data_IF_144151946949
#
_entry.id   IF_144151946949
#
_cell.length_a   1.000
_cell.length_b   1.000
_cell.length_c   1.000
_cell.angle_alpha   90.00
_cell.angle_beta   90.00
_cell.angle_gamma   90.00
#
_symmetry.space_group_name_H-M   'P 1'
#
loop_
_entity.id
_entity.type
_entity.pdbx_description
1 polymer ?
#
# COMPACT_ATOMS: atom_id res chain seq x y z
N UNK A 1 -12.75 3.34 18.22
CA UNK A 1 -12.44 3.46 16.74
C UNK A 1 -13.36 2.52 16.05
N UNK A 2 -13.64 3.01 15.19
CA UNK A 2 -14.62 1.92 14.14
C UNK A 2 -13.62 1.79 12.86
N UNK A 3 -13.76 0.28 12.87
CA UNK A 3 -13.07 0.27 11.38
C UNK A 3 -13.92 -0.48 9.81
N UNK A 4 -13.55 -0.39 8.99
CA UNK A 4 -14.59 -0.45 7.89
C UNK A 4 -13.41 -2.04 7.08
N UNK A 5 -13.33 -2.66 6.50
CA UNK A 5 -12.45 -3.03 5.64
C UNK A 5 -13.31 -3.69 4.38
N UNK A 6 -12.97 -3.45 3.34
CA UNK A 6 -13.61 -4.16 2.34
C UNK A 6 -13.15 -5.80 1.91
N UNK A 7 -13.54 -6.82 2.41
CA UNK A 7 -13.15 -8.30 3.10
C UNK A 7 -13.20 -9.27 1.51
N UNK A 8 -14.42 -8.77 1.26
CA UNK A 8 -14.98 -9.16 -0.48
C UNK A 8 -13.59 -9.29 -1.43
N UNK A 9 -13.34 -7.84 -1.60
CA UNK A 9 -12.07 -6.66 -2.04
C UNK A 9 -10.98 -7.84 -2.26
N UNK A 10 -10.57 -7.81 -0.95
CA UNK A 10 -9.46 -8.60 -0.51
C UNK A 10 -9.68 -9.99 -0.83
N UNK A 11 -10.40 -10.56 -0.41
CA UNK A 11 -10.82 -11.97 -0.48
C UNK A 11 -10.46 -12.48 -2.47
N UNK A 12 -11.02 -11.46 -3.10
CA UNK A 12 -10.69 -11.59 -4.13
C UNK A 12 -9.61 -11.49 -4.87
N UNK A 13 -8.66 -10.41 -4.93
CA UNK A 13 -7.53 -10.01 -5.06
C UNK A 13 -6.56 -11.46 -4.47
N UNK A 14 -7.20 -11.52 -3.23
CA UNK A 14 -6.69 -12.42 -2.82
C UNK A 14 -5.97 -14.23 -3.45
N UNK A 15 -7.62 -14.41 -4.22
CA UNK A 15 -7.50 -15.74 -5.31
C UNK A 15 -6.95 -15.35 -6.28
N UNK A 16 -7.03 -14.34 -7.10
CA UNK A 16 -6.39 -13.71 -8.22
C UNK A 16 -5.31 -14.01 -8.36
N UNK A 17 -4.29 -13.33 -7.14
CA UNK A 17 -3.36 -13.05 -6.55
C UNK A 17 -2.68 -14.64 -7.12
N UNK A 18 -3.14 -15.63 -6.05
CA UNK A 18 -2.76 -17.18 -6.01
C UNK A 18 -2.79 -17.56 -7.50
N UNK A 19 -4.00 -17.59 -8.17
CA UNK A 19 -4.43 -18.21 -9.85
C UNK A 19 -2.98 -17.44 -10.39
N UNK A 20 -2.76 -16.18 -10.75
CA UNK A 20 -1.89 -15.56 -11.56
C UNK A 20 -0.22 -16.03 -11.07
N UNK A 21 0.09 -16.42 -9.98
CA UNK A 21 0.96 -16.28 -9.32
C UNK A 21 1.33 -18.11 -9.87
N UNK A 22 0.56 -18.97 -9.58
CA UNK A 22 0.47 -20.54 -10.24
C UNK A 22 0.23 -20.63 -11.22
N UNK A 23 -0.23 -20.11 -12.30
CA UNK A 23 -0.16 -19.96 -13.76
C UNK A 23 1.08 -19.79 -14.19
N UNK A 24 1.58 -18.53 -13.90
CA UNK A 24 2.81 -18.17 -14.22
C UNK A 24 3.88 -18.96 -14.00
N UNK A 25 4.26 -19.82 -13.09
CA UNK A 25 4.97 -20.63 -12.95
C UNK A 25 4.65 -21.76 -13.74
N UNK A 26 3.72 -22.33 -13.89
CA UNK A 26 3.06 -23.51 -14.85
C UNK A 26 3.38 -23.03 -16.29
N UNK A 27 3.32 -22.10 -16.64
CA UNK A 27 3.76 -21.61 -17.69
C UNK A 27 5.71 -21.58 -18.03
N UNK A 28 6.13 -21.10 -17.40
CA UNK A 28 7.57 -20.69 -16.85
C UNK A 28 7.56 -22.53 -16.98
N UNK A 29 7.63 -23.86 -16.18
CA UNK A 29 7.83 -24.87 -16.38
C UNK A 29 7.45 -25.40 -17.34
N UNK A 30 6.19 -25.29 -18.10
CA UNK A 30 5.65 -25.95 -19.85
C UNK A 30 7.26 -25.68 -20.79
N UNK A 31 7.33 -24.32 -20.36
CA UNK A 31 8.42 -23.69 -21.23
C UNK A 31 9.97 -24.21 -21.38
N UNK A 32 10.35 -24.38 -20.23
CA UNK A 32 11.07 -25.02 -19.72
C UNK A 32 11.12 -26.37 -19.90
N UNK A 33 10.36 -27.23 -19.98
CA UNK A 33 9.95 -28.96 -20.59
C UNK A 33 9.76 -28.43 -22.21
N UNK A 34 9.78 -27.77 -22.65
CA UNK A 34 9.04 -27.81 -24.22
C UNK A 34 10.83 -27.33 -25.13
N UNK A 35 11.57 -26.59 -24.05
CA UNK A 35 13.08 -26.56 -24.65
C UNK A 35 13.71 -27.65 -24.67
N UNK A 36 13.64 -28.46 -23.59
CA UNK A 36 14.18 -29.97 -23.87
C UNK A 36 13.51 -30.61 -24.48
N UNK A 37 12.66 -31.12 -24.82
CA UNK A 37 11.65 -32.05 -25.85
C UNK A 37 11.75 -31.53 -26.87
N UNK A 38 11.73 -30.73 -27.18
CA UNK A 38 11.80 -30.03 -28.66
C UNK A 38 12.16 -28.80 -29.21
N UNK A 39 13.65 -29.20 -29.39
CA UNK A 39 14.99 -28.25 -28.82
C UNK A 39 14.61 -27.03 -30.78
N UNK A 40 14.01 -27.59 -31.55
CA UNK A 40 13.81 -26.76 -32.78
C UNK A 40 12.54 -25.92 -32.43
N UNK A 41 12.45 -25.97 -31.67
CA UNK A 41 11.06 -24.99 -31.38
C UNK A 41 11.74 -23.53 -30.54
N UNK A 42 13.04 -23.17 -30.38
CA UNK A 42 13.79 -22.26 -29.83
C UNK A 42 12.59 -21.08 -29.43
N UNK A 43 11.97 -20.19 -30.49
CA UNK A 43 11.15 -19.09 -30.05
C UNK A 43 10.04 -19.48 -28.94
N UNK A 44 9.17 -20.70 -28.18
CA UNK A 44 8.43 -20.66 -28.12
C UNK A 44 8.39 -20.89 -26.33
N UNK A 45 9.88 -21.19 -25.83
CA UNK A 45 10.26 -21.09 -24.71
C UNK A 45 10.27 -19.43 -24.25
N UNK A 46 11.04 -18.57 -25.12
CA UNK A 46 11.01 -17.29 -25.03
C UNK A 46 10.07 -16.62 -24.86
N UNK A 47 8.73 -16.99 -25.37
CA UNK A 47 7.30 -16.22 -25.41
C UNK A 47 6.89 -17.23 -23.98
N UNK A 48 7.09 -18.33 -23.69
CA UNK A 48 6.46 -18.49 -22.34
C UNK A 48 7.07 -17.92 -21.17
N UNK A 49 8.15 -17.55 -21.58
CA UNK A 49 9.56 -16.84 -20.23
C UNK A 49 9.02 -15.66 -20.28
N UNK A 50 8.80 -14.92 -21.44
CA UNK A 50 8.07 -13.48 -21.30
C UNK A 50 6.90 -13.21 -20.41
N UNK A 51 5.66 -14.25 -20.68
CA UNK A 51 4.52 -14.15 -20.53
C UNK A 51 4.57 -14.52 -19.04
N UNK A 52 4.91 -16.22 -19.01
CA UNK A 52 5.07 -16.52 -17.35
C UNK A 52 5.87 -15.54 -16.39
N UNK A 53 6.63 -15.19 -17.01
CA UNK A 53 7.38 -13.89 -16.16
C UNK A 53 6.65 -12.52 -15.68
N UNK A 54 5.81 -12.44 -16.54
CA UNK A 54 4.42 -11.27 -16.26
C UNK A 54 3.42 -11.24 -15.25
N UNK A 55 3.17 -12.77 -16.02
CA UNK A 55 1.97 -13.58 -14.18
C UNK A 55 2.42 -13.61 -13.10
N UNK A 56 3.44 -14.08 -13.33
CA UNK A 56 4.19 -14.13 -12.31
C UNK A 56 4.77 -12.76 -11.12
N UNK A 57 5.09 -12.29 -11.91
CA UNK A 57 5.18 -10.55 -11.38
C UNK A 57 3.73 -9.68 -10.64
N UNK A 58 2.95 -10.09 -11.57
CA UNK A 58 1.54 -9.20 -11.53
C UNK A 58 1.03 -10.04 -9.96
N UNK A 59 1.04 -11.30 -9.70
CA UNK A 59 0.62 -12.59 -8.81
C UNK A 59 1.07 -11.99 -7.62
N UNK A 60 2.57 -11.64 -7.75
CA UNK A 60 3.56 -11.35 -6.92
C UNK A 60 3.24 -9.96 -5.96
N UNK A 61 2.60 -9.13 -7.11
CA UNK A 61 2.53 -7.73 -6.70
C UNK A 61 1.60 -7.95 -5.58
N UNK A 62 0.00 -8.38 -6.48
CA UNK A 62 -0.62 -8.64 -5.67
C UNK A 62 -0.84 -9.11 -4.28
N UNK A 63 0.27 -10.18 -4.36
CA UNK A 63 0.39 -10.73 -2.92
C UNK A 63 0.23 -10.52 -1.85
N UNK A 64 1.80 -9.38 -2.45
CA UNK A 64 2.50 -8.58 -1.22
C UNK A 64 1.88 -7.92 -0.32
N UNK A 65 0.47 -7.27 -1.52
CA UNK A 65 -0.82 -6.62 -0.91
C UNK A 65 -1.87 -7.36 -0.31
N UNK A 66 -2.44 -8.44 -0.53
CA UNK A 66 -3.35 -9.08 -0.23
C UNK A 66 -3.56 -10.50 0.59
N UNK A 67 -1.82 -10.80 0.59
CA UNK A 67 -1.80 -12.27 0.90
C UNK A 67 -0.88 -12.10 2.12
N UNK A 68 0.24 -11.29 2.03
CA UNK A 68 1.52 -11.53 2.74
C UNK A 68 0.75 -11.40 4.31
N UNK A 69 1.59 -12.01 5.45
CA UNK A 69 1.74 -11.98 6.36
C UNK A 69 2.29 -11.41 7.78
N UNK A 70 2.25 -10.41 8.38
CA UNK A 70 1.21 -9.10 8.51
C UNK A 70 0.86 -8.61 7.11
N UNK A 71 -0.50 -8.53 6.77
CA UNK A 71 -1.42 -7.92 5.80
C UNK A 71 -1.45 -6.30 6.19
N UNK A 72 -0.80 -5.44 4.93
CA UNK A 72 -0.88 -4.12 5.50
C UNK A 72 -2.09 -3.53 6.06
N UNK A 73 -3.20 -3.67 5.79
CA UNK A 73 -4.82 -3.61 6.50
C UNK A 73 -4.48 -4.26 8.28
N UNK A 74 -4.03 -5.41 8.33
CA UNK A 74 -4.14 -5.67 9.88
C UNK A 74 -2.59 -5.04 10.20
N UNK A 75 -2.18 -4.47 10.06
CA UNK A 75 -0.61 -3.64 10.44
C UNK A 75 -1.74 -2.48 10.78
N UNK A 76 -1.95 -1.82 10.06
CA UNK A 76 -2.54 -0.08 10.02
C UNK A 76 -3.36 -0.55 11.34
N UNK A 77 -4.72 -1.45 11.30
CA UNK A 77 -5.45 -1.79 11.94
C UNK A 77 -5.11 -1.59 14.06
N UNK A 78 -4.02 -3.00 13.94
CA UNK A 78 -3.68 -2.80 15.25
C UNK A 78 -2.63 -2.01 15.59
N UNK A 79 -2.28 -1.44 14.90
CA UNK A 79 -1.31 -0.02 15.08
C UNK A 79 -1.99 1.33 16.05
N UNK A 80 -3.45 1.45 15.45
CA UNK A 80 -4.60 2.59 15.34
C UNK A 80 -5.23 1.57 16.82
N UNK A 81 -4.87 0.74 17.39
CA UNK A 81 -5.76 0.51 18.81
C UNK A 81 -5.42 1.50 19.55
N UNK A 82 -6.34 1.68 20.84
CA UNK A 82 -6.40 2.10 21.62
C UNK A 82 -7.12 3.81 21.28
N UNK A 83 -7.24 3.93 20.40
CA UNK A 83 -8.14 5.99 19.48
C UNK A 83 -9.10 5.42 19.87
N UNK A 84 -9.64 6.59 20.34
CA UNK A 84 -11.40 6.36 20.99
C UNK A 84 -12.17 6.54 19.50
N UNK A 85 -13.45 6.84 19.87
CA UNK A 85 -14.87 5.96 18.95
C UNK A 85 -14.67 7.91 17.74
N UNK A 86 -13.81 8.77 17.87
CA UNK A 86 -13.88 9.89 17.06
C UNK A 86 -12.87 9.09 16.01
N UNK A 87 -12.26 8.09 15.73
CA UNK A 87 -11.21 7.89 14.75
C UNK A 87 -11.86 6.76 13.63
N UNK A 88 -11.94 6.87 12.45
CA UNK A 88 -12.81 5.63 11.38
C UNK A 88 -11.57 5.53 10.56
N UNK A 89 -11.50 3.94 10.41
CA UNK A 89 -10.53 3.45 9.60
C UNK A 89 -10.99 2.83 8.23
N UNK A 90 -11.26 3.03 7.22
CA UNK A 90 -11.25 2.79 6.05
C UNK A 90 -10.65 2.15 5.33
N UNK A 91 -11.22 0.43 4.60
CA UNK A 91 -9.67 -0.09 4.08
C UNK A 91 -10.06 -0.71 2.79
N UNK A 92 -10.18 -0.19 2.00
CA UNK A 92 -10.27 -0.66 -0.04
C UNK A 92 -11.34 -0.13 -0.23
N UNK A 93 -12.40 0.89 0.32
CA UNK A 93 -13.61 0.60 0.52
C UNK A 93 -13.44 2.17 -0.33
N UNK A 94 -12.49 3.12 -0.21
CA UNK A 94 -12.61 4.28 -0.65
C UNK A 94 -11.73 4.76 -1.87
N UNK A 95 -11.71 5.41 -2.53
CA UNK A 95 -10.64 5.80 -4.03
C UNK A 95 -9.25 5.76 -3.51
N UNK A 96 -8.96 6.00 -2.11
CA UNK A 96 -7.43 5.85 -1.14
C UNK A 96 -7.34 4.11 -0.71
N UNK A 97 -6.73 3.64 -0.96
CA UNK A 97 -6.32 2.34 -0.02
C UNK A 97 -6.29 2.63 1.20
N UNK A 98 -5.80 3.07 2.02
CA UNK A 98 -6.02 3.37 2.98
C UNK A 98 -6.56 4.70 3.67
N UNK A 99 -7.92 5.07 4.36
CA UNK A 99 -9.01 6.19 4.84
C UNK A 99 -8.63 6.11 6.02
N UNK A 100 -7.94 7.32 7.06
CA UNK A 100 -7.90 7.43 8.65
C UNK A 100 -8.95 9.07 8.35
N UNK A 101 -10.26 9.00 8.99
CA UNK A 101 -11.06 9.89 9.51
C UNK A 101 -10.60 10.28 10.88
N UNK A 102 -10.02 11.20 11.33
CA UNK A 102 -9.81 11.68 12.71
C UNK A 102 -10.60 13.21 12.99
N UNK A 103 -9.91 13.21 14.00
CA UNK A 103 -10.29 15.04 15.19
C UNK A 103 -9.38 15.67 14.17
N UNK A 104 -8.41 15.64 13.44
CA UNK A 104 -7.10 16.33 13.01
C UNK A 104 -7.55 16.55 11.37
N UNK A 105 -8.24 15.80 10.95
CA UNK A 105 -8.38 15.99 9.22
C UNK A 105 -8.78 14.61 8.66
N UNK A 106 -8.55 14.31 7.61
CA UNK A 106 -9.04 12.91 6.40
C UNK A 106 -7.27 12.91 6.43
N UNK A 107 -7.24 11.71 6.19
CA UNK A 107 -5.73 11.60 5.53
C UNK A 107 -5.81 9.99 4.78
N UNK A 108 -4.83 10.45 3.52
CA UNK A 108 -5.08 9.15 2.66
C UNK A 108 -3.48 8.67 3.04
N UNK A 109 -3.15 7.07 3.59
CA UNK A 109 -2.59 6.56 3.79
C UNK A 109 -2.23 5.63 2.68
N UNK A 110 -0.79 5.50 2.25
CA UNK A 110 -0.15 4.70 1.95
C UNK A 110 0.70 3.83 2.82
N UNK A 111 0.70 2.33 2.96
CA UNK A 111 1.48 1.28 3.16
C UNK A 111 2.81 0.60 2.16
N UNK A 112 4.14 0.78 3.06
CA UNK A 112 5.38 0.41 2.51
C UNK A 112 5.93 -0.62 3.37
N UNK A 113 6.07 -1.83 2.80
CA UNK A 113 6.74 -2.86 3.56
C UNK A 113 8.33 -3.43 3.50
N UNK A 114 8.66 -1.94 3.22
CA UNK A 114 10.35 -2.13 3.22
C UNK A 114 11.12 -2.37 4.43
N UNK A 115 12.27 -3.40 4.44
CA UNK A 115 12.80 -3.85 5.50
C UNK A 115 14.67 -2.69 5.89
N UNK A 116 15.42 -2.91 6.60
CA UNK A 116 16.38 -2.30 6.27
C UNK A 116 16.48 -0.62 6.46
N UNK A 117 16.89 0.33 5.88
CA UNK A 117 17.13 1.42 5.72
C UNK A 117 16.71 2.38 4.82
N UNK A 118 15.74 3.38 5.51
CA UNK A 118 15.17 4.51 4.29
C UNK A 118 15.97 5.55 4.91
N UNK A 119 16.49 6.41 3.93
CA UNK A 119 16.95 7.57 3.91
C UNK A 119 16.27 8.88 3.44
N UNK A 120 16.21 9.94 3.85
CA UNK A 120 15.99 11.08 2.77
C UNK A 120 17.19 11.82 2.96
N UNK A 121 17.19 12.31 1.10
CA UNK A 121 18.44 13.13 0.72
C UNK A 121 18.11 14.20 0.76
N UNK A 122 17.78 15.20 1.53
CA UNK A 122 17.10 16.37 1.10
C UNK A 122 17.77 17.47 0.01
N UNK A 123 19.36 17.46 -0.42
CA UNK A 123 19.63 17.55 -1.78
C UNK A 123 19.64 17.43 -2.95
N UNK A 124 18.89 15.91 -2.87
CA UNK A 124 18.49 15.61 -3.77
C UNK A 124 16.92 14.99 -4.39
N UNK A 125 15.95 15.93 -3.18
CA UNK A 125 14.94 15.32 -2.77
C UNK A 125 14.15 14.29 -3.25
N UNK A 126 15.19 13.38 -3.01
CA UNK A 126 14.88 11.93 -3.19
C UNK A 126 14.99 10.39 -2.03
N UNK A 127 14.64 9.51 -1.82
CA UNK A 127 14.93 8.64 -0.92
C UNK A 127 15.59 7.72 -1.25
N UNK A 128 16.79 7.01 -0.57
CA UNK A 128 17.59 5.69 -0.95
C UNK A 128 17.24 4.97 0.36
N UNK A 129 16.96 3.76 -0.37
CA UNK A 129 16.68 2.23 0.25
C UNK A 129 18.45 1.48 1.03
N UNK A 130 18.61 1.06 1.58
CA UNK A 130 19.78 0.11 1.65
C UNK A 130 19.73 -1.08 3.01
N UNK A 131 20.44 -1.64 2.94
CA UNK A 131 20.40 -2.36 4.07
C UNK A 131 20.07 -4.03 3.47
N UNK A 132 19.13 -3.79 2.44
CA UNK A 132 18.17 -5.25 1.70
C UNK A 132 19.29 -5.80 0.87
N UNK A 133 19.56 -7.24 0.92
CA UNK A 133 20.08 -8.45 0.45
C UNK A 133 19.67 -7.77 -1.32
N UNK A 134 20.33 -7.81 -2.42
CA UNK A 134 19.97 -8.19 -3.81
C UNK A 134 18.75 -8.92 -4.14
N UNK A 135 18.91 -10.31 -3.42
CA UNK A 135 17.77 -11.19 -4.10
C UNK A 135 16.60 -10.68 -2.92
N UNK A 136 16.52 -10.24 -1.63
CA UNK A 136 15.39 -9.58 -1.18
C UNK A 136 14.78 -8.23 -1.57
N UNK A 137 15.23 -7.59 -2.23
CA UNK A 137 15.27 -6.38 -3.05
C UNK A 137 13.90 -6.80 -4.75
N UNK A 138 14.57 -8.25 -5.03
CA UNK A 138 14.24 -8.46 -6.19
C UNK A 138 13.03 -9.42 -6.20
N UNK A 139 13.56 -10.56 -5.08
CA UNK A 139 12.08 -11.26 -5.17
C UNK A 139 11.00 -11.28 -3.65
N UNK A 140 11.51 -10.57 -2.52
CA UNK A 140 10.97 -10.43 -1.47
C UNK A 140 10.31 -9.56 -1.07
N UNK A 141 10.57 -8.43 -1.58
CA UNK A 141 10.34 -6.96 -1.10
C UNK A 141 9.99 -6.25 -2.38
N UNK A 142 9.04 -5.33 -2.50
CA UNK A 142 8.68 -4.81 -3.54
C UNK A 142 9.39 -3.30 -3.71
N UNK A 143 9.89 -3.38 -4.68
CA UNK A 143 11.02 -1.75 -4.99
C UNK A 143 9.74 -0.65 -3.70
N UNK A 144 10.90 0.19 -3.06
CA UNK A 144 10.00 1.73 -2.51
C UNK A 144 9.68 2.29 -3.25
N UNK A 145 9.53 2.49 -4.83
CA UNK A 145 8.98 3.41 -5.75
C UNK A 145 9.26 5.03 -5.40
N UNK A 146 8.40 5.62 -5.87
CA UNK A 146 8.15 6.97 -5.28
C UNK A 146 7.09 6.96 -4.65
N UNK A 147 7.33 6.77 -3.16
CA UNK A 147 6.15 7.10 -2.05
C UNK A 147 5.89 8.55 -1.67
N UNK A 148 6.34 9.50 -1.97
CA UNK A 148 6.31 10.92 -2.30
C UNK A 148 5.13 10.97 -3.15
N UNK A 149 5.23 10.75 -4.43
CA UNK A 149 4.28 11.32 -5.65
C UNK A 149 3.03 9.72 -6.01
N UNK A 150 3.34 8.72 -5.05
CA UNK A 150 2.09 7.90 -4.91
C UNK A 150 1.29 8.59 -3.82
N UNK A 151 2.10 8.91 -2.32
CA UNK A 151 1.17 9.46 -1.20
C UNK A 151 0.65 10.60 -1.73
N UNK A 152 0.36 12.17 -2.53
CA UNK A 152 0.54 13.45 -3.06
C UNK A 152 -1.25 12.41 -4.03
N UNK A 153 -1.13 11.33 -5.10
CA UNK A 153 -1.79 11.07 -6.07
C UNK A 153 -3.13 10.46 -5.52
N UNK A 154 -2.68 9.74 -3.96
CA UNK A 154 -4.22 8.79 -3.45
C UNK A 154 -4.66 10.44 -2.86
N UNK A 155 -4.12 11.04 -1.96
CA UNK A 155 -4.74 12.13 -1.27
C UNK A 155 -5.29 12.73 -2.22
N UNK A 156 -4.81 13.46 -3.36
CA UNK A 156 -5.27 14.15 -4.81
C UNK A 156 -6.62 13.11 -5.15
N UNK A 157 -6.56 12.20 -4.93
CA UNK A 157 -7.58 11.16 -5.35
C UNK A 157 -8.71 11.24 -4.69
N UNK A 158 -8.73 11.20 -3.16
CA UNK A 158 -9.57 10.93 -2.67
C UNK A 158 -10.08 12.42 -1.80
N UNK A 159 -9.39 13.78 -2.58
CA UNK A 159 -9.64 14.74 -2.40
C UNK A 159 -11.00 14.86 -3.36
N UNK A 160 -10.63 14.46 -4.57
CA UNK A 160 -11.78 14.98 -5.80
C UNK A 160 -12.85 13.96 -5.39
N UNK A 161 -12.63 12.75 -5.23
CA UNK A 161 -13.85 11.82 -4.60
C UNK A 161 -14.94 13.22 -3.81
N UNK A 162 -14.59 13.18 -2.70
CA UNK A 162 -14.97 13.93 -1.37
C UNK A 162 -15.67 15.50 -2.17
N UNK A 163 -14.80 16.18 -2.52
CA UNK A 163 -15.46 17.10 -3.24
C UNK A 163 -16.39 16.75 -4.55
N UNK A 164 -16.38 16.07 -5.07
CA UNK A 164 -17.67 15.51 -5.61
C UNK A 164 -18.69 15.09 -4.69
N UNK A 165 -18.62 14.62 -3.90
CA UNK A 165 -19.95 14.50 -3.20
C UNK A 165 -20.54 15.62 -1.75
N UNK A 166 -19.18 16.76 -1.47
CA UNK A 166 -19.73 17.29 -0.34
C UNK A 166 -19.04 19.01 -0.86
N UNK A 167 -18.59 19.12 -1.83
CA UNK A 167 -18.37 20.81 -2.52
C UNK A 167 -17.48 21.65 -1.15
N UNK A 168 -17.43 22.28 -0.87
CA UNK A 168 -16.86 23.48 -0.15
C UNK A 168 -16.72 23.36 1.28
N UNK A 169 -17.60 21.92 1.65
CA UNK A 169 -17.87 21.74 2.92
C UNK A 169 -16.24 20.87 3.26
N UNK A 170 -15.80 20.03 1.76
CA UNK A 170 -15.13 18.82 2.00
C UNK A 170 -13.70 19.23 2.83
N UNK A 171 -13.21 18.31 3.71
CA UNK A 171 -11.94 18.60 4.74
C UNK A 171 -10.63 18.59 3.79
N UNK A 172 -9.54 19.30 4.54
CA UNK A 172 -8.49 18.68 3.71
C UNK A 172 -8.22 17.16 3.94
N UNK A 173 -7.20 16.88 2.90
CA UNK A 173 -6.57 15.38 2.59
C UNK A 173 -5.46 15.70 2.67
N UNK A 174 -4.96 14.83 3.85
CA UNK A 174 -3.32 14.78 4.17
C UNK A 174 -2.91 13.42 3.63
N UNK A 175 -1.57 13.48 2.74
CA UNK A 175 -1.01 12.36 2.46
C UNK A 175 -0.20 11.56 3.88
N UNK A 176 -0.38 10.55 4.10
CA UNK A 176 0.37 10.01 5.18
C UNK A 176 1.25 8.51 4.29
N UNK A 177 2.75 8.33 4.64
CA UNK A 177 3.29 7.32 4.46
C UNK A 177 3.66 6.19 5.54
N UNK A 178 3.09 5.10 5.55
CA UNK A 178 3.51 4.59 6.71
C UNK A 178 3.97 3.18 6.64
N UNK A 179 5.21 2.84 7.13
CA UNK A 179 5.76 1.47 7.26
C UNK A 179 5.52 0.71 7.95
N UNK A 180 5.07 -0.60 7.54
CA UNK A 180 4.55 -1.70 8.17
C UNK A 180 5.85 -2.42 8.98
N UNK A 181 6.72 -2.88 7.95
CA UNK A 181 7.42 -3.79 8.85
C UNK A 181 8.25 -3.25 9.80
N UNK A 182 8.40 -3.93 10.74
CA UNK A 182 8.94 -3.23 12.13
C UNK A 182 10.54 -3.43 11.95
N UNK A 183 11.20 -4.06 11.04
CA UNK A 183 12.52 -3.90 10.53
C UNK A 183 12.91 -2.61 9.70
N UNK A 184 12.35 -1.63 9.27
CA UNK A 184 12.81 -0.36 8.71
C UNK A 184 13.60 0.28 9.46
N UNK A 185 14.16 1.14 9.59
CA UNK A 185 14.81 2.07 9.96
C UNK A 185 14.58 3.78 9.19
N UNK A 186 14.60 4.68 9.68
CA UNK A 186 13.64 5.41 8.97
C UNK A 186 15.38 7.02 9.37
N UNK A 187 16.26 7.72 8.48
CA UNK A 187 16.97 8.85 9.00
C UNK A 187 16.39 9.62 8.11
N UNK A 188 16.54 10.80 8.69
CA UNK A 188 16.30 12.32 7.79
C UNK A 188 15.03 12.28 7.72
N UNK A 189 14.15 11.44 8.14
CA UNK A 189 12.41 11.37 7.56
C UNK A 189 11.71 12.85 7.99
N UNK A 190 12.78 13.58 8.90
CA UNK A 190 11.70 14.69 9.30
C UNK A 190 11.70 15.90 8.50
N UNK A 191 12.58 15.78 7.52
CA UNK A 191 12.79 17.02 6.21
C UNK A 191 11.73 16.21 5.25
N UNK A 192 11.00 15.33 5.20
CA UNK A 192 10.31 14.83 4.20
C UNK A 192 9.47 16.03 4.02
N UNK A 193 8.58 16.24 2.67
CA UNK A 193 7.41 16.95 2.41
C UNK A 193 6.39 16.13 2.76
N UNK A 194 6.02 15.03 3.12
CA UNK A 194 5.05 14.41 3.05
C UNK A 194 5.30 13.37 4.48
N UNK A 195 5.15 13.23 5.80
CA UNK A 195 5.07 12.80 7.20
C UNK A 195 5.43 11.24 6.73
N UNK A 196 6.93 10.58 7.08
CA UNK A 196 6.81 8.96 6.76
C UNK A 196 7.18 8.83 8.23
N UNK A 197 6.20 7.44 8.61
CA UNK A 197 6.47 6.93 9.44
C UNK A 197 6.28 5.52 10.13
N UNK A 198 7.14 4.88 10.97
CA UNK A 198 6.86 3.11 11.47
C UNK A 198 5.27 3.39 11.59
N UNK A 199 4.71 2.13 11.78
CA UNK A 199 3.22 1.50 12.09
C UNK A 199 2.95 1.98 13.24
N UNK A 200 4.41 1.71 14.40
CA UNK A 200 4.50 1.73 15.75
C UNK A 200 3.63 3.15 16.49
N UNK A 201 4.33 4.21 15.30
CA UNK A 201 4.23 5.20 15.83
C UNK A 201 3.33 6.19 15.41
N UNK A 202 1.81 5.51 14.64
CA UNK A 202 1.04 6.13 13.82
C UNK A 202 -0.09 6.33 15.00
N UNK A 203 -0.48 5.74 16.18
CA UNK A 203 -1.43 6.14 17.11
C UNK A 203 -0.96 7.63 17.66
N UNK A 204 0.46 7.19 18.04
CA UNK A 204 1.12 8.85 17.87
C UNK A 204 1.08 10.04 17.98
N UNK A 205 1.29 9.73 16.54
CA UNK A 205 1.44 11.12 15.42
C UNK A 205 -0.25 11.47 15.30
N UNK A 206 -0.97 10.80 15.23
CA UNK A 206 -2.45 11.43 14.85
C UNK A 206 -2.77 11.79 16.26
N UNK A 207 -2.65 11.68 17.73
CA UNK A 207 -3.19 12.37 18.70
C UNK A 207 -2.36 13.90 19.17
N UNK A 208 -1.51 13.60 17.97
CA UNK A 208 -0.29 14.99 18.14
C UNK A 208 -0.73 16.29 17.12
N UNK A 209 -1.55 15.93 16.12
CA UNK A 209 -2.41 16.69 15.45
C UNK A 209 -3.08 17.48 16.14
N UNK A 210 -3.15 18.92 15.58
CA UNK A 210 -3.80 19.80 16.11
C UNK A 210 -5.41 19.61 15.76
N UNK A 211 -6.54 19.85 16.09
CA UNK A 211 -7.79 19.91 15.85
C UNK A 211 -8.07 20.34 14.35
N UNK A 212 -8.94 20.26 13.00
CA UNK A 212 -8.79 21.04 12.17
C UNK A 212 -10.21 20.46 11.87
N UNK A 213 -10.41 20.83 10.53
CA UNK A 213 -11.94 20.50 9.63
C UNK A 213 -11.87 19.06 9.49
N UNK A 214 -13.05 18.58 9.84
CA UNK A 214 -13.59 16.87 9.04
C UNK A 214 -14.39 16.52 9.07
N UNK A 215 -14.40 15.62 8.50
CA UNK A 215 -15.98 14.97 8.20
C UNK A 215 -17.09 14.57 9.51
N UNK A 216 -18.21 15.11 9.26
CA UNK A 216 -18.73 14.86 10.52
C UNK A 216 -19.89 13.58 10.07
N UNK A 217 -20.47 13.08 11.21
CA UNK A 217 -21.13 11.82 11.81
C UNK A 217 -22.04 11.58 10.76
N UNK A 218 -22.87 12.46 9.64
CA UNK A 218 -23.92 11.98 8.97
C UNK A 218 -22.64 11.81 7.62
N UNK A 219 -21.94 12.53 7.25
CA UNK A 219 -20.68 12.13 5.92
C UNK A 219 -20.06 11.38 6.41
N UNK A 220 -19.68 10.77 7.66
CA UNK A 220 -18.87 9.24 7.61
C UNK A 220 -20.07 7.90 7.62
N UNK A 221 -20.80 8.32 7.98
CA UNK A 221 -22.37 7.35 7.62
C UNK A 221 -22.45 6.90 6.55
N UNK A 222 -22.54 7.94 5.45
CA UNK A 222 -22.25 8.29 3.85
C UNK A 222 -21.70 7.33 3.28
N UNK A 223 -20.40 7.56 3.89
CA UNK A 223 -19.01 6.85 3.26
C UNK A 223 -19.26 5.46 3.45
N UNK A 224 -20.07 4.95 4.32
CA UNK A 224 -20.46 3.51 4.13
C UNK A 224 -21.31 2.84 3.41
N UNK A 225 -22.10 4.04 3.05
CA UNK A 225 -23.04 2.97 2.26
C UNK A 225 -22.68 2.36 1.10
N UNK A 226 -22.94 1.46 0.35
CA UNK A 226 -22.50 0.97 -0.95
C UNK A 226 -23.30 1.75 -1.96
#
# INVERSE_FOLDING_TARGET
MQIYTNESLIKRYASISKVLSTSGILVLLSGLVISFLRPEWYSMPFYTLILGFMLANIGMFLANKYVRNPRPDIVLSNSLKGLDDRYFLYQYILPAQHVIVSPSGVYAVITKFQSGTVEWLSEKQNIKHRGVSLYKRIFAQESIGQPIIEAQSESKRLYKYLYAKYGEDTPDVYPLIVFTNPKIDLINIKKTPIPMIKAKRLNAYLRKQPKKHTLNDQQIKELYQP
#
